data_IF_630533666279
#
_entry.id   IF_630533666279
#
_cell.length_a   1.000
_cell.length_b   1.000
_cell.length_c   1.000
_cell.angle_alpha   90.00
_cell.angle_beta   90.00
_cell.angle_gamma   90.00
#
_symmetry.space_group_name_H-M   'P 1'
#
loop_
_entity.id
_entity.type
_entity.pdbx_description
1 polymer ?
#
# COMPACT_ATOMS: atom_id res chain seq x y z
N UNK A 1 -17.19 5.66 21.86
CA UNK A 1 -15.80 5.70 22.21
C UNK A 1 -14.93 6.72 20.60
N UNK A 2 -13.80 6.97 20.84
CA UNK A 2 -13.02 8.13 20.23
C UNK A 2 -12.43 7.08 19.46
N UNK A 3 -12.43 7.11 17.61
CA UNK A 3 -11.63 6.37 16.85
C UNK A 3 -10.22 6.59 17.24
N UNK A 4 -9.34 5.80 17.30
CA UNK A 4 -7.84 5.86 17.74
C UNK A 4 -7.37 6.17 16.48
N UNK A 5 -6.05 7.53 16.77
CA UNK A 5 -5.85 8.33 15.58
C UNK A 5 -4.71 7.62 14.97
N UNK A 6 -4.39 6.66 15.06
CA UNK A 6 -3.61 5.41 14.32
C UNK A 6 -4.51 4.78 13.30
N UNK A 7 -5.58 4.62 13.14
CA UNK A 7 -6.42 3.71 12.23
C UNK A 7 -6.93 4.58 11.14
N UNK A 8 -6.41 5.99 11.56
CA UNK A 8 -6.41 7.05 9.96
C UNK A 8 -5.23 6.50 9.13
N UNK A 9 -3.97 6.43 9.74
CA UNK A 9 -2.93 5.80 9.36
C UNK A 9 -3.01 5.01 8.58
N UNK A 10 -3.38 3.90 9.40
CA UNK A 10 -3.92 2.54 8.40
C UNK A 10 -5.05 2.95 7.03
N UNK A 11 -6.15 3.59 7.38
CA UNK A 11 -6.61 3.93 6.02
C UNK A 11 -5.72 4.76 5.25
N UNK A 12 -4.89 5.79 5.30
CA UNK A 12 -4.28 6.70 4.49
C UNK A 12 -3.61 5.60 3.47
N UNK A 13 -2.77 4.67 4.44
CA UNK A 13 -1.93 3.98 3.95
C UNK A 13 -2.59 3.23 2.87
N UNK A 14 -3.63 2.35 3.19
CA UNK A 14 -4.20 0.98 1.88
C UNK A 14 -4.95 2.39 0.90
N UNK A 15 -5.32 3.43 0.98
CA UNK A 15 -5.92 4.66 0.42
C UNK A 15 -5.15 4.55 -0.79
N UNK A 16 -3.47 5.08 0.02
CA UNK A 16 -2.28 5.31 -0.97
C UNK A 16 -1.69 4.37 -1.76
N UNK A 17 -1.74 3.19 -1.26
CA UNK A 17 -1.49 1.61 -2.05
C UNK A 17 -2.11 1.72 -2.99
N UNK A 18 -3.42 1.77 -2.77
CA UNK A 18 -4.61 1.57 -4.11
C UNK A 18 -4.45 2.67 -5.31
N UNK A 19 -4.44 3.65 -4.97
CA UNK A 19 -4.35 4.77 -6.13
C UNK A 19 -3.26 4.70 -6.80
N UNK A 20 -1.80 4.08 -5.83
CA UNK A 20 -0.65 3.84 -6.48
C UNK A 20 -0.52 2.40 -7.56
N UNK A 21 -1.14 1.47 -7.11
CA UNK A 21 -1.46 0.71 -7.79
C UNK A 21 -2.39 0.81 -9.53
N UNK A 22 -3.60 1.63 -9.13
CA UNK A 22 -4.80 2.01 -10.04
C UNK A 22 -3.91 2.53 -10.59
N UNK A 23 -3.16 3.81 -10.67
CA UNK A 23 -2.41 4.61 -11.55
C UNK A 23 -1.34 4.02 -12.19
N UNK A 24 -0.39 2.83 -11.67
CA UNK A 24 0.57 2.25 -12.35
C UNK A 24 0.03 1.10 -13.56
N UNK A 25 -1.31 0.55 -13.13
CA UNK A 25 -2.29 -0.32 -13.81
C UNK A 25 -2.75 0.38 -15.16
N UNK A 26 -3.46 1.33 -14.86
CA UNK A 26 -3.72 2.32 -16.18
C UNK A 26 -2.65 3.68 -16.97
N UNK A 27 -1.46 3.50 -15.95
CA UNK A 27 -0.41 3.78 -17.73
C UNK A 27 0.31 2.63 -18.07
N UNK A 28 0.21 1.44 -17.52
CA UNK A 28 0.80 0.39 -18.41
C UNK A 28 -0.64 -0.95 -18.73
N UNK A 29 -1.47 -0.75 -19.55
CA UNK A 29 -2.66 -1.65 -19.78
C UNK A 29 -2.27 -2.90 -20.44
N UNK A 30 -1.49 -2.68 -21.24
CA UNK A 30 -0.37 -4.05 -22.11
C UNK A 30 0.19 -4.53 -21.46
N UNK A 31 0.71 -4.49 -20.31
CA UNK A 31 1.86 -4.38 -19.76
C UNK A 31 1.54 -5.63 -18.32
N UNK A 32 2.13 -6.65 -18.07
CA UNK A 32 2.15 -7.74 -16.63
C UNK A 32 2.83 -6.73 -15.78
N UNK A 33 2.42 -6.66 -14.80
CA UNK A 33 2.88 -5.54 -13.16
C UNK A 33 3.54 -6.77 -12.57
N UNK A 34 4.60 -7.22 -12.23
CA UNK A 34 5.39 -7.97 -11.87
C UNK A 34 5.95 -6.81 -10.19
N UNK A 35 6.20 -7.64 -9.35
CA UNK A 35 6.80 -6.98 -8.00
C UNK A 35 8.25 -7.29 -8.03
N UNK A 36 8.79 -7.29 -8.97
CA UNK A 36 10.37 -6.87 -8.98
C UNK A 36 10.89 -6.52 -10.04
N UNK A 37 9.81 -6.56 -11.19
CA UNK A 37 10.17 -5.75 -12.41
C UNK A 37 9.46 -4.44 -12.80
N UNK A 38 9.97 -3.53 -12.76
CA UNK A 38 9.57 -1.88 -12.67
C UNK A 38 8.99 -2.14 -14.17
N UNK A 39 7.67 -1.34 -14.36
CA UNK A 39 7.22 -1.13 -15.40
C UNK A 39 7.26 -0.16 -15.77
N UNK A 40 7.56 -0.15 -17.57
CA UNK A 40 7.34 1.14 -17.94
C UNK A 40 7.13 2.52 -18.02
N UNK A 41 6.39 2.78 -17.66
CA UNK A 41 5.62 4.29 -16.70
C UNK A 41 5.11 3.99 -15.39
N UNK A 42 6.20 4.78 -14.89
CA UNK A 42 6.36 4.42 -13.42
C UNK A 42 6.02 5.80 -12.18
N UNK A 43 6.52 6.58 -12.64
CA UNK A 43 7.35 7.81 -11.90
C UNK A 43 6.32 8.77 -10.79
N UNK A 44 5.00 8.48 -11.01
CA UNK A 44 3.63 9.17 -9.89
C UNK A 44 3.58 7.76 -9.39
N UNK A 45 3.27 6.44 -9.83
CA UNK A 45 2.77 5.79 -8.93
C UNK A 45 3.94 5.18 -8.00
N UNK A 46 5.07 5.64 -7.87
CA UNK A 46 6.26 5.18 -6.65
C UNK A 46 6.02 6.27 -5.33
N UNK A 47 5.77 7.51 -5.64
CA UNK A 47 4.95 8.52 -5.26
C UNK A 47 4.26 7.81 -3.82
N UNK A 48 2.92 7.33 -4.52
CA UNK A 48 2.34 7.00 -3.73
C UNK A 48 2.58 5.92 -2.61
N UNK A 49 3.44 4.89 -3.43
CA UNK A 49 3.67 4.06 -2.62
C UNK A 49 4.66 4.10 -1.83
N UNK A 50 5.71 4.90 -1.71
CA UNK A 50 6.83 5.83 -0.89
C UNK A 50 5.51 5.99 0.60
N UNK A 51 4.74 6.97 0.12
CA UNK A 51 3.48 7.68 1.04
C UNK A 51 3.34 6.69 1.80
N UNK A 52 2.03 5.45 0.99
CA UNK A 52 1.89 4.52 1.93
C UNK A 52 3.08 3.47 2.96
N UNK A 53 4.35 4.02 2.42
CA UNK A 53 5.39 2.92 3.36
C UNK A 53 5.77 3.90 4.38
N UNK A 54 5.65 5.07 4.37
CA UNK A 54 5.79 6.01 5.54
C UNK A 54 4.98 5.78 6.46
N UNK A 55 4.04 5.83 5.99
CA UNK A 55 2.53 5.93 6.92
C UNK A 55 2.74 4.62 7.94
N UNK A 56 3.10 3.48 7.20
CA UNK A 56 3.52 2.33 8.13
C UNK A 56 4.49 2.14 8.85
N UNK A 57 5.76 2.83 8.11
CA UNK A 57 6.90 2.82 9.11
C UNK A 57 6.73 3.90 10.30
N UNK A 58 5.89 5.00 10.19
CA UNK A 58 5.42 5.56 10.99
C UNK A 58 4.04 4.63 12.16
N UNK A 59 3.94 4.37 11.93
CA UNK A 59 2.75 3.42 12.59
C UNK A 59 3.25 2.18 13.24
N UNK A 60 4.50 1.52 12.69
CA UNK A 60 5.48 0.90 13.20
C UNK A 60 6.23 1.15 14.62
N UNK A 61 6.70 2.08 14.33
CA UNK A 61 7.86 2.69 14.94
C UNK A 61 7.03 3.49 15.84
N UNK A 62 6.04 4.52 15.64
CA UNK A 62 5.54 5.27 17.21
C UNK A 62 4.44 4.44 17.65
N UNK A 63 3.56 3.69 17.89
CA UNK A 63 2.68 2.53 18.00
C UNK A 63 3.08 1.64 18.43
N UNK A 64 4.12 0.88 18.03
CA UNK A 64 4.43 -0.79 18.60
C UNK A 64 4.96 -0.30 20.02
N UNK A 65 5.26 1.22 20.47
CA UNK A 65 5.92 1.47 21.65
C UNK A 65 5.19 0.81 22.85
N UNK A 66 4.01 1.45 23.24
CA UNK A 66 3.61 1.69 24.02
C UNK A 66 1.94 1.50 23.93
N UNK A 67 1.27 0.60 22.97
CA UNK A 67 -0.56 -0.37 23.22
C UNK A 67 -0.01 -1.49 23.33
N UNK A 68 -1.39 -1.99 23.42
CA UNK A 68 -1.97 -3.25 23.55
C UNK A 68 -1.78 -4.11 22.19
N UNK A 69 -1.79 -3.56 20.83
CA UNK A 69 -1.31 -3.97 19.55
C UNK A 69 0.51 -4.22 19.37
N UNK A 70 0.83 -3.80 20.71
CA UNK A 70 2.22 -4.15 20.55
C UNK A 70 2.76 -4.20 18.92
N UNK A 71 3.79 -5.04 18.85
CA UNK A 71 4.54 -5.31 17.71
C UNK A 71 3.83 -5.67 16.76
N UNK A 72 2.79 -6.09 16.71
CA UNK A 72 1.65 -6.54 15.73
C UNK A 72 1.11 -5.01 14.77
N UNK A 73 1.36 -3.97 15.31
CA UNK A 73 0.74 -2.64 14.35
C UNK A 73 1.40 -2.64 12.87
N UNK A 74 2.96 -3.02 13.40
CA UNK A 74 3.18 -3.29 11.97
C UNK A 74 3.40 -4.45 10.72
N UNK A 75 2.83 -5.48 11.53
CA UNK A 75 2.27 -6.54 10.33
C UNK A 75 1.25 -6.08 9.96
N UNK A 76 0.16 -5.39 10.82
CA UNK A 76 -1.53 -4.73 10.14
C UNK A 76 -0.89 -3.92 9.22
N UNK A 77 0.10 -2.83 9.23
CA UNK A 77 -0.02 -1.83 8.50
C UNK A 77 0.92 -2.11 7.15
N UNK A 78 1.87 -3.23 7.28
CA UNK A 78 2.12 -3.94 5.87
C UNK A 78 1.02 -4.35 5.00
N UNK A 79 0.10 -5.50 5.96
CA UNK A 79 -1.42 -6.22 5.18
C UNK A 79 -2.50 -4.44 4.52
N UNK A 80 -1.74 -3.40 4.54
CA UNK A 80 -3.05 -2.48 4.52
C UNK A 80 -2.66 -2.43 3.07
N UNK A 81 -1.22 -2.18 3.13
CA UNK A 81 -0.51 -1.50 1.95
C UNK A 81 -0.42 -2.82 0.89
N UNK A 82 -0.03 -3.80 1.54
CA UNK A 82 -0.14 -5.27 0.30
C UNK A 82 -1.38 -5.83 -0.09
N UNK A 83 -1.65 -5.54 0.66
CA UNK A 83 -3.76 -6.11 0.15
C UNK A 83 -4.29 -5.47 -0.98
N UNK A 84 -4.22 -4.00 -1.04
CA UNK A 84 -4.88 -3.52 -2.04
C UNK A 84 -3.89 -3.96 -3.32
N UNK A 85 -2.23 -3.56 -2.79
CA UNK A 85 -1.55 -3.79 -4.33
C UNK A 85 -1.65 -5.00 -4.93
N UNK A 86 -2.09 -6.18 -4.17
CA UNK A 86 -2.09 -7.50 -4.50
C UNK A 86 -3.51 -8.34 -5.36
N UNK A 87 -4.54 -7.18 -4.92
CA UNK A 87 -5.66 -7.45 -5.29
C UNK A 87 -5.59 -6.64 -6.65
N UNK A 88 -5.39 -5.43 -7.09
CA UNK A 88 -5.55 -4.27 -7.96
C UNK A 88 -4.80 -5.62 -9.25
N UNK A 89 -3.36 -5.51 -8.94
CA UNK A 89 -2.05 -6.23 -9.60
C UNK A 89 -2.77 -7.68 -10.08
N UNK A 90 -3.67 -8.11 -9.33
CA UNK A 90 -4.02 -9.59 -9.73
C UNK A 90 -5.03 -9.62 -10.85
N UNK A 91 -6.37 -8.18 -10.80
CA UNK A 91 -7.13 -8.20 -11.40
C UNK A 91 -6.75 -7.78 -13.03
N UNK A 92 -5.62 -6.51 -12.50
CA UNK A 92 -5.23 -6.38 -14.26
C UNK A 92 -4.56 -7.61 -14.90
N UNK A 93 -3.76 -7.58 -13.97
CA UNK A 93 -2.73 -8.94 -14.72
C UNK A 93 -3.74 -10.33 -15.53
N UNK A 94 -5.11 -9.96 -14.88
CA UNK A 94 -6.04 -11.62 -15.26
C UNK A 94 -6.57 -10.95 -16.94
N UNK A 95 -6.76 -9.20 -17.16
CA UNK A 95 -7.11 -9.08 -18.21
C UNK A 95 -6.25 -8.67 -19.27
N UNK A 96 -4.67 -8.71 -18.89
CA UNK A 96 -3.55 -8.23 -20.02
C UNK A 96 -3.27 -9.86 -20.51
N UNK A 97 -3.78 -11.12 -19.79
CA UNK A 97 -3.36 -12.73 -20.11
C UNK A 97 -4.23 -13.42 -20.90
#
# INVERSE_FOLDING_TARGET
MALPWWTLFVLAAAACSWISVTVLARNNPGERLSWFRSPTVAPLSQLWFLAASVACAWLGGSYAADTALGGWAYPIAALAVLVPWTLVRAGHNRHVG
#
